data_IF_438723464918
#
_entry.id   IF_438723464918
#
_cell.length_a   1.000
_cell.length_b   1.000
_cell.length_c   1.000
_cell.angle_alpha   90.00
_cell.angle_beta   90.00
_cell.angle_gamma   90.00
#
_symmetry.space_group_name_H-M   'P 1'
#
loop_
_entity.id
_entity.type
_entity.pdbx_description
1 polymer ?
#
# COMPACT_ATOMS: atom_id res chain seq x y z
N UNK A 1 -5.33 5.32 19.36
CA UNK A 1 -5.78 4.44 20.82
C UNK A 1 -6.01 5.76 21.90
N UNK A 2 -5.59 7.05 21.55
CA UNK A 2 -5.98 7.98 22.80
C UNK A 2 -7.60 8.71 22.89
N UNK A 3 -7.72 8.79 21.35
CA UNK A 3 -9.31 8.90 21.21
C UNK A 3 -10.87 7.74 21.20
N UNK A 4 -9.66 6.29 20.99
CA UNK A 4 -10.27 5.38 21.47
C UNK A 4 -10.77 4.91 22.75
N UNK A 5 -9.79 5.71 23.69
CA UNK A 5 -10.06 5.30 25.07
C UNK A 5 -10.82 6.52 25.74
N UNK A 6 -11.93 7.28 25.25
CA UNK A 6 -12.32 8.61 25.76
C UNK A 6 -11.30 9.63 26.09
N UNK A 7 -10.10 10.00 25.88
CA UNK A 7 -8.74 10.84 26.05
C UNK A 7 -8.71 10.62 27.62
N UNK A 8 -8.89 8.79 27.38
CA UNK A 8 -7.54 8.06 28.95
C UNK A 8 -6.67 8.91 28.84
N UNK A 9 -6.08 9.67 30.48
CA UNK A 9 -4.97 10.07 30.42
C UNK A 9 -3.76 9.32 29.89
N UNK A 10 -3.84 7.76 30.31
CA UNK A 10 -2.77 6.68 29.83
C UNK A 10 -2.38 6.92 28.66
N UNK A 11 -3.31 6.92 27.27
CA UNK A 11 -2.21 7.37 25.92
C UNK A 11 -1.89 8.90 25.78
N UNK A 12 -1.89 9.85 26.77
CA UNK A 12 -1.65 10.58 26.26
C UNK A 12 -0.27 10.87 26.34
N UNK A 13 0.44 10.54 27.01
CA UNK A 13 2.21 10.34 26.88
C UNK A 13 2.66 9.99 25.41
N UNK A 14 2.27 8.90 25.05
CA UNK A 14 2.59 7.99 23.50
C UNK A 14 1.88 9.43 22.92
N UNK A 15 0.57 9.72 22.59
CA UNK A 15 0.55 10.81 21.67
C UNK A 15 0.93 12.15 21.84
N UNK A 16 1.87 12.22 22.52
CA UNK A 16 2.51 13.53 22.71
C UNK A 16 3.64 13.38 22.29
N UNK A 17 4.68 12.11 22.81
CA UNK A 17 5.92 11.64 21.93
C UNK A 17 6.24 11.59 20.60
N UNK A 18 4.86 10.28 20.52
CA UNK A 18 5.62 10.37 18.70
C UNK A 18 4.85 11.71 17.78
N UNK A 19 3.67 12.25 18.45
CA UNK A 19 2.92 13.36 17.48
C UNK A 19 3.90 14.83 17.81
N UNK A 20 4.52 14.77 19.14
CA UNK A 20 5.81 16.23 18.81
C UNK A 20 7.68 15.75 17.86
N UNK A 21 7.49 14.48 17.93
CA UNK A 21 8.31 13.76 17.23
C UNK A 21 8.03 13.84 15.99
N UNK A 22 7.29 13.48 15.58
CA UNK A 22 6.79 13.72 14.04
C UNK A 22 6.04 15.50 13.34
N UNK A 23 5.91 16.23 14.37
CA UNK A 23 5.92 17.38 14.32
C UNK A 23 7.34 18.17 13.97
N UNK A 24 8.26 17.82 15.13
CA UNK A 24 9.51 18.35 14.98
C UNK A 24 10.16 18.09 13.50
N UNK A 25 10.31 16.45 13.13
CA UNK A 25 10.65 16.03 11.89
C UNK A 25 10.03 16.60 10.69
N UNK A 26 8.42 17.00 10.89
CA UNK A 26 7.95 17.81 9.73
C UNK A 26 8.34 18.90 9.41
N UNK A 27 8.63 19.46 10.51
CA UNK A 27 9.11 21.12 10.28
C UNK A 27 10.17 21.40 9.59
N UNK A 28 11.14 19.95 10.63
CA UNK A 28 12.91 19.84 9.18
C UNK A 28 12.39 19.44 8.30
N UNK A 29 11.20 18.73 7.77
CA UNK A 29 10.91 18.86 6.01
C UNK A 29 10.90 20.03 5.47
N UNK A 30 10.01 20.33 6.53
CA UNK A 30 9.50 21.90 5.54
C UNK A 30 10.11 23.10 5.34
N UNK A 31 11.08 23.74 6.44
CA UNK A 31 11.85 24.09 6.09
C UNK A 31 12.99 23.70 5.35
N UNK A 32 13.55 22.59 5.31
CA UNK A 32 14.44 22.25 4.34
C UNK A 32 14.06 21.51 2.93
N UNK A 33 12.84 21.95 2.69
CA UNK A 33 12.16 21.12 1.69
C UNK A 33 10.64 21.68 1.75
N UNK A 34 10.39 23.22 1.35
CA UNK A 34 9.28 23.22 1.55
C UNK A 34 8.10 23.57 0.24
N UNK A 35 8.78 22.60 -1.03
CA UNK A 35 8.15 21.73 -1.93
C UNK A 35 7.07 20.85 -1.24
N UNK A 36 7.41 20.03 -0.59
CA UNK A 36 6.68 18.82 0.46
C UNK A 36 5.82 19.12 0.82
N UNK A 37 4.75 21.12 1.00
CA UNK A 37 3.86 21.08 0.97
C UNK A 37 2.72 20.73 -0.28
N UNK A 38 3.13 20.30 -1.03
CA UNK A 38 2.34 19.94 -2.09
C UNK A 38 1.86 18.40 -2.15
N UNK A 39 2.51 17.72 -1.26
CA UNK A 39 2.41 16.55 -0.27
C UNK A 39 1.08 16.71 0.17
N UNK A 40 0.80 17.71 0.93
CA UNK A 40 -0.34 17.55 1.75
C UNK A 40 -1.79 17.22 1.10
N UNK A 41 -1.74 17.74 0.01
CA UNK A 41 -2.81 18.12 -0.81
C UNK A 41 -3.33 16.22 -1.30
N UNK A 42 -2.74 15.12 -1.62
CA UNK A 42 -2.93 14.01 -2.10
C UNK A 42 -3.36 13.11 -0.26
N UNK A 43 -2.15 13.48 0.46
CA UNK A 43 -2.07 12.88 2.18
C UNK A 43 -3.76 13.17 3.02
N UNK A 44 -4.23 14.78 2.85
CA UNK A 44 -4.87 15.16 3.47
C UNK A 44 -6.39 14.40 3.52
N UNK A 45 -6.62 13.62 2.35
CA UNK A 45 -8.23 13.20 2.55
C UNK A 45 -8.26 11.73 2.70
N UNK A 46 -6.49 11.28 2.73
CA UNK A 46 -6.22 10.05 3.43
C UNK A 46 -6.32 9.73 4.91
N UNK A 47 -5.94 11.33 5.39
CA UNK A 47 -5.68 11.42 7.12
C UNK A 47 -6.84 11.77 7.24
N UNK A 48 -7.80 11.86 6.64
CA UNK A 48 -9.22 12.69 6.88
C UNK A 48 -10.27 10.89 7.14
N UNK A 49 -9.87 10.01 5.96
CA UNK A 49 -10.54 9.02 5.86
C UNK A 49 -10.07 8.20 7.59
N UNK A 50 -8.82 8.15 7.95
CA UNK A 50 -7.80 7.39 8.52
C UNK A 50 -8.27 7.93 10.59
N UNK A 51 -8.40 9.66 10.48
CA UNK A 51 -9.57 10.08 11.86
C UNK A 51 -11.03 10.04 11.98
N UNK A 52 -11.72 9.83 10.66
CA UNK A 52 -13.21 9.78 10.51
C UNK A 52 -13.45 8.22 10.92
N UNK A 53 -12.55 7.04 10.32
CA UNK A 53 -12.70 5.36 10.71
C UNK A 53 -12.22 5.22 12.09
N UNK A 54 -11.01 6.06 12.58
CA UNK A 54 -10.54 5.70 14.01
C UNK A 54 -11.90 6.44 15.40
N UNK A 55 -12.57 7.56 14.61
CA UNK A 55 -13.37 8.50 15.71
C UNK A 55 -14.59 7.21 15.84
N UNK A 56 -15.37 6.74 14.60
CA UNK A 56 -16.02 5.92 13.79
C UNK A 56 -15.94 4.50 15.12
N UNK A 57 -14.72 4.30 15.51
CA UNK A 57 -14.43 2.90 15.87
C UNK A 57 -14.37 1.83 14.92
N UNK A 58 -14.42 2.51 13.70
CA UNK A 58 -14.43 1.14 12.39
C UNK A 58 -12.85 0.73 12.32
N UNK A 59 -11.60 0.35 13.12
CA UNK A 59 -10.44 0.34 12.94
C UNK A 59 -10.07 -1.29 12.17
N UNK A 60 -11.53 -1.95 11.32
CA UNK A 60 -11.17 -2.71 10.36
C UNK A 60 -11.77 -3.12 9.16
N UNK A 61 -11.81 -1.25 9.30
CA UNK A 61 -12.74 -1.46 7.79
C UNK A 61 -11.69 -1.60 6.89
N UNK A 62 -12.28 -2.17 5.88
CA UNK A 62 -11.66 -2.50 4.27
C UNK A 62 -10.63 -1.03 3.81
N UNK A 63 -11.79 0.24 3.97
CA UNK A 63 -11.37 1.55 3.22
C UNK A 63 -10.59 2.06 4.56
N UNK A 64 -10.10 1.93 5.72
CA UNK A 64 -8.93 2.06 6.34
C UNK A 64 -7.91 2.02 6.00
N UNK A 65 -7.62 0.47 5.77
CA UNK A 65 -6.75 -0.34 5.58
C UNK A 65 -6.21 0.19 3.82
N UNK A 66 -7.20 0.39 3.63
CA UNK A 66 -6.65 0.74 2.13
C UNK A 66 -6.17 2.31 2.06
N UNK A 67 -6.69 3.40 2.43
CA UNK A 67 -5.73 4.63 2.69
C UNK A 67 -4.72 4.13 3.43
N UNK A 68 -4.23 3.68 4.39
CA UNK A 68 -3.11 3.31 5.06
C UNK A 68 -2.32 2.68 3.85
N UNK A 69 -2.69 1.84 3.17
CA UNK A 69 -1.70 1.12 1.90
C UNK A 69 -1.18 2.13 0.67
N UNK A 70 -2.41 3.08 0.50
CA UNK A 70 -2.32 4.14 -0.42
C UNK A 70 -1.78 5.33 0.11
N UNK A 71 -1.08 5.67 1.06
CA UNK A 71 -0.65 6.62 2.10
C UNK A 71 1.12 6.62 1.72
N UNK A 72 1.11 4.49 2.37
CA UNK A 72 1.92 3.75 2.08
C UNK A 72 2.68 3.57 1.26
N UNK A 73 1.71 3.90 0.10
CA UNK A 73 2.16 3.49 -1.78
C UNK A 73 2.98 4.99 -2.49
N UNK A 74 2.39 6.07 -2.03
CA UNK A 74 2.57 7.13 -2.53
C UNK A 74 3.77 7.79 -1.85
N UNK A 75 4.67 7.17 -0.48
CA UNK A 75 5.55 7.40 -0.47
C UNK A 75 7.05 7.64 -1.18
N UNK A 76 6.83 6.00 -2.38
CA UNK A 76 7.61 5.87 -3.36
C UNK A 76 7.65 7.74 -4.48
N UNK A 77 6.62 8.05 -5.20
CA UNK A 77 6.72 9.21 -5.86
C UNK A 77 7.37 10.58 -4.72
N UNK A 78 6.16 10.22 -3.25
CA UNK A 78 7.77 11.63 -2.43
C UNK A 78 8.87 11.83 -2.49
N UNK A 79 9.33 10.04 -2.42
CA UNK A 79 10.97 10.17 -1.96
C UNK A 79 11.77 10.31 -3.72
N UNK A 80 11.12 10.01 -4.62
CA UNK A 80 11.75 10.39 -5.70
C UNK A 80 11.92 11.52 -5.95
N UNK A 81 10.61 12.64 -5.43
CA UNK A 81 10.74 13.84 -6.20
C UNK A 81 11.57 14.86 -4.98
N UNK A 82 11.83 14.28 -3.64
CA UNK A 82 12.98 14.55 -3.27
C UNK A 82 14.34 14.13 -3.58
N UNK A 83 14.76 13.48 -4.24
CA UNK A 83 14.98 12.60 -4.77
C UNK A 83 16.14 14.16 -6.00
N UNK A 84 15.12 14.09 -6.77
CA UNK A 84 15.05 15.19 -7.97
C UNK A 84 15.11 16.40 -7.48
N UNK A 85 14.72 16.79 -6.35
CA UNK A 85 14.36 18.70 -6.54
C UNK A 85 15.64 18.67 -5.04
N UNK A 86 16.68 18.17 -5.51
CA UNK A 86 17.77 18.17 -4.59
C UNK A 86 18.52 19.65 -4.82
N UNK A 87 19.51 19.98 -3.26
CA UNK A 87 19.73 21.63 -3.34
C UNK A 87 20.96 21.52 -4.65
N UNK A 88 20.15 22.91 -5.28
CA UNK A 88 21.33 23.72 -6.05
C UNK A 88 20.67 23.67 -7.47
N UNK A 89 20.00 22.41 -8.46
CA UNK A 89 18.88 21.81 -8.98
C UNK A 89 17.56 21.91 -8.92
N UNK A 90 16.82 21.93 -7.80
CA UNK A 90 15.53 21.99 -8.03
C UNK A 90 14.83 23.30 -7.42
N UNK A 91 14.06 23.47 -8.24
CA UNK A 91 12.35 24.75 -7.89
C UNK A 91 11.78 23.72 -7.56
N UNK A 92 9.94 24.42 -7.08
CA UNK A 92 9.02 23.79 -7.38
C UNK A 92 8.61 22.69 -8.39
N UNK A 93 9.07 23.22 -8.86
CA UNK A 93 8.77 22.78 -10.68
C UNK A 93 8.89 21.06 -10.48
N UNK A 94 10.36 21.14 -9.82
CA UNK A 94 10.41 19.51 -10.33
C UNK A 94 10.52 18.39 -10.12
N UNK A 95 9.77 18.66 -8.68
CA UNK A 95 8.86 17.84 -8.11
C UNK A 95 7.58 17.17 -8.76
N UNK A 96 6.95 18.03 -9.86
CA UNK A 96 6.07 17.40 -10.83
C UNK A 96 6.80 16.42 -11.89
N UNK A 97 7.89 16.59 -12.29
CA UNK A 97 8.76 15.92 -13.17
C UNK A 97 8.83 14.10 -12.56
N UNK A 98 8.31 13.51 -12.35
CA UNK A 98 8.74 12.17 -11.08
C UNK A 98 8.16 11.74 -12.52
N UNK A 99 9.34 10.96 -12.79
CA UNK A 99 8.85 9.76 -14.04
C UNK A 99 8.00 8.69 -13.81
N UNK A 100 7.15 8.80 -14.99
CA UNK A 100 5.86 7.71 -15.19
C UNK A 100 6.07 6.65 -15.04
N UNK A 101 7.34 6.00 -14.56
CA UNK A 101 7.82 4.56 -13.98
C UNK A 101 7.44 4.28 -12.72
N UNK A 102 8.08 5.61 -12.30
CA UNK A 102 7.82 5.51 -10.28
C UNK A 102 6.19 5.51 -10.06
N UNK A 103 5.65 6.35 -10.92
CA UNK A 103 3.74 6.20 -10.83
C UNK A 103 2.97 5.15 -11.24
N UNK A 104 3.92 4.55 -12.18
CA UNK A 104 3.57 2.90 -12.75
C UNK A 104 4.05 1.97 -11.58
N UNK A 105 5.08 2.00 -10.37
CA UNK A 105 5.63 1.01 -9.62
C UNK A 105 4.44 1.47 -8.51
N UNK A 106 4.03 2.48 -8.04
CA UNK A 106 3.60 2.79 -7.37
C UNK A 106 1.84 2.18 -7.37
N UNK A 107 1.35 2.62 -8.60
CA UNK A 107 0.03 1.76 -9.14
C UNK A 107 -0.05 0.03 -8.60
N UNK A 108 1.25 -0.37 -9.08
CA UNK A 108 1.86 -1.27 -8.96
C UNK A 108 1.87 -2.26 -7.45
N UNK A 109 2.48 -1.44 -6.58
CA UNK A 109 2.47 -1.82 -5.29
C UNK A 109 1.51 -1.47 -4.12
N UNK A 110 0.59 -0.51 -4.37
CA UNK A 110 -0.30 -0.40 -4.11
C UNK A 110 -1.74 -1.49 -4.43
N UNK A 111 -1.69 -1.69 -6.05
CA UNK A 111 -2.61 -2.87 -6.17
C UNK A 111 -2.24 -4.08 -5.58
N UNK A 112 -0.81 -4.52 -4.77
CA UNK A 112 -0.02 -5.94 -4.47
C UNK A 112 -0.96 -5.53 -2.93
N UNK A 113 -0.02 -4.69 -2.45
CA UNK A 113 -0.67 -4.28 -1.21
C UNK A 113 -2.17 -4.11 -0.29
N UNK A 114 -3.05 -3.58 -1.30
CA UNK A 114 -4.45 -3.28 -1.41
C UNK A 114 -4.88 -4.41 -1.56
N UNK A 115 -4.50 -5.57 -2.46
CA UNK A 115 -4.65 -7.02 -2.65
C UNK A 115 -4.80 -7.94 -1.75
N UNK A 116 -3.63 -7.61 -1.11
CA UNK A 116 -3.36 -8.42 0.30
C UNK A 116 -4.58 -8.12 1.59
N UNK A 117 -4.62 -7.00 1.70
CA UNK A 117 -5.91 -6.54 2.52
C UNK A 117 -6.97 -7.58 2.10
N UNK A 118 -7.68 -7.69 1.21
CA UNK A 118 -9.08 -8.61 0.52
C UNK A 118 -8.35 -10.13 0.82
N UNK A 119 -7.13 -10.51 0.32
CA UNK A 119 -6.74 -12.20 0.39
C UNK A 119 -6.39 -12.20 1.80
N UNK A 120 -6.24 -11.88 2.60
CA UNK A 120 -5.70 -11.85 3.91
C UNK A 120 -6.76 -12.27 4.95
N UNK A 121 -7.57 -11.18 4.54
CA UNK A 121 -9.03 -11.33 5.42
C UNK A 121 -9.72 -12.20 5.22
N UNK A 122 -10.28 -12.80 3.81
CA UNK A 122 -10.82 -14.37 3.12
C UNK A 122 -9.58 -15.55 3.69
N UNK A 123 -8.77 -15.52 4.29
CA UNK A 123 -7.97 -16.28 4.53
C UNK A 123 -7.95 -16.36 6.65
N UNK A 124 -8.16 -15.44 6.89
CA UNK A 124 -8.03 -15.50 8.53
C UNK A 124 -9.53 -15.39 8.86
N UNK A 125 -10.12 -13.66 8.98
CA UNK A 125 -11.65 -13.25 9.13
C UNK A 125 -12.59 -14.06 8.38
N UNK A 126 -12.59 -13.63 7.49
CA UNK A 126 -13.69 -13.84 6.70
C UNK A 126 -13.86 -15.09 6.02
N UNK A 127 -13.41 -16.00 6.84
CA UNK A 127 -12.80 -17.64 5.67
C UNK A 127 -14.37 -18.37 5.38
N UNK A 128 -14.22 -18.53 4.28
CA UNK A 128 -15.99 -19.09 3.74
C UNK A 128 -16.64 -18.51 3.37
N UNK A 129 -16.15 -17.06 3.47
CA UNK A 129 -17.10 -15.71 3.08
C UNK A 129 -17.19 -15.85 1.40
N UNK A 130 -18.42 -15.76 0.19
CA UNK A 130 -17.67 -16.07 -1.11
C UNK A 130 -18.02 -13.95 -1.44
N UNK A 131 -18.30 -14.33 -0.71
CA UNK A 131 -18.12 -11.71 -1.13
C UNK A 131 -16.48 -11.75 -0.74
N UNK A 132 -15.83 -11.60 0.55
CA UNK A 132 -14.80 -11.38 0.04
C UNK A 132 -13.42 -11.94 -0.35
N UNK A 133 -14.05 -13.53 -1.08
CA UNK A 133 -13.16 -14.37 -1.37
C UNK A 133 -13.33 -13.67 -3.78
N UNK A 134 -14.72 -13.40 -3.81
CA UNK A 134 -14.83 -12.61 -5.19
C UNK A 134 -14.11 -11.20 -5.56
N UNK A 135 -14.30 -10.52 -3.93
CA UNK A 135 -13.89 -9.48 -3.80
C UNK A 135 -12.32 -9.57 -3.98
N UNK A 136 -11.61 -10.38 -2.93
CA UNK A 136 -10.35 -10.91 -3.52
C UNK A 136 -9.94 -10.69 -4.88
N UNK A 137 -10.53 -11.78 -5.56
CA UNK A 137 -9.96 -12.59 -6.83
C UNK A 137 -10.41 -11.26 -8.35
N UNK A 138 -11.45 -10.73 -8.28
CA UNK A 138 -11.60 -9.38 -8.56
C UNK A 138 -10.18 -8.56 -8.58
N UNK A 139 -10.16 -7.79 -7.59
CA UNK A 139 -9.05 -7.47 -7.31
C UNK A 139 -7.40 -8.00 -8.07
N UNK A 140 -7.48 -9.01 -7.56
CA UNK A 140 -6.51 -9.68 -8.50
C UNK A 140 -6.28 -9.85 -9.74
N UNK A 141 -7.41 -9.84 -10.16
CA UNK A 141 -7.41 -10.29 -11.81
C UNK A 141 -7.99 -8.65 -12.60
N UNK A 142 -8.39 -7.59 -12.06
CA UNK A 142 -7.60 -6.36 -12.30
C UNK A 142 -6.15 -6.11 -12.35
N UNK A 143 -5.67 -6.12 -11.08
CA UNK A 143 -3.97 -6.13 -11.57
C UNK A 143 -3.46 -7.04 -12.39
N UNK A 144 -3.81 -8.14 -12.39
CA UNK A 144 -3.30 -9.80 -13.49
C UNK A 144 -3.82 -8.32 -15.17
N UNK A 145 -5.25 -7.67 -14.99
CA UNK A 145 -5.43 -6.89 -16.63
C UNK A 145 -4.11 -6.23 -16.62
N UNK A 146 -3.89 -5.43 -15.62
CA UNK A 146 -2.97 -3.97 -15.94
C UNK A 146 -1.61 -4.49 -15.91
N UNK A 147 -1.29 -5.58 -15.07
CA UNK A 147 0.30 -6.28 -15.33
C UNK A 147 -0.01 -6.78 -17.29
N UNK A 148 -0.77 -7.38 -17.49
CA UNK A 148 -1.13 -8.09 -19.13
C UNK A 148 -1.22 -6.82 -19.76
N UNK A 149 -1.62 -5.61 -19.94
CA UNK A 149 -1.37 -4.75 -20.64
C UNK A 149 -0.30 -3.74 -20.90
N UNK A 150 0.95 -4.16 -19.28
CA UNK A 150 1.57 -3.34 -19.49
C UNK A 150 2.85 -4.14 -20.30
N UNK A 151 2.83 -5.60 -20.19
CA UNK A 151 3.21 -6.74 -21.00
C UNK A 151 3.02 -6.28 -22.53
N UNK A 152 1.81 -6.01 -22.84
CA UNK A 152 2.15 -6.49 -24.48
C UNK A 152 1.98 -4.89 -24.90
N UNK A 153 2.29 -3.96 -23.99
CA UNK A 153 2.94 -2.58 -24.54
C UNK A 153 4.06 -2.27 -24.39
N UNK A 154 5.04 -3.26 -23.44
CA UNK A 154 6.62 -2.40 -23.11
C UNK A 154 7.37 -3.98 -23.19
N UNK A 155 6.58 -5.21 -23.31
CA UNK A 155 7.47 -6.29 -23.55
C UNK A 155 8.84 -6.37 -22.72
N UNK A 156 9.70 -7.66 -23.02
CA UNK A 156 10.49 -7.93 -21.90
C UNK A 156 9.98 -8.43 -20.87
N UNK A 157 10.74 -7.87 -19.69
CA UNK A 157 10.80 -8.06 -18.62
C UNK A 157 9.41 -7.93 -17.69
N UNK A 158 8.55 -7.18 -18.27
CA UNK A 158 6.75 -7.10 -18.44
C UNK A 158 5.61 -8.66 -18.52
N UNK A 159 6.55 -9.22 -19.21
CA UNK A 159 5.96 -10.81 -19.35
C UNK A 159 5.92 -11.12 -18.28
N UNK A 160 7.54 -11.50 -17.51
CA UNK A 160 8.04 -11.77 -15.71
C UNK A 160 6.87 -11.23 -15.12
N UNK A 161 6.41 -9.88 -14.87
CA UNK A 161 5.73 -9.27 -14.35
C UNK A 161 3.99 -9.85 -14.36
N UNK A 162 4.21 -9.84 -15.15
CA UNK A 162 2.56 -10.44 -15.60
C UNK A 162 2.31 -11.63 -15.29
N UNK A 163 3.33 -12.89 -15.70
CA UNK A 163 3.34 -14.24 -14.81
C UNK A 163 2.93 -13.76 -13.13
N UNK A 164 4.21 -12.63 -12.73
CA UNK A 164 4.11 -13.14 -11.20
C UNK A 164 2.45 -12.64 -10.63
N UNK A 165 1.70 -11.86 -11.46
CA UNK A 165 0.42 -11.80 -10.85
C UNK A 165 -0.69 -12.57 -11.94
N UNK A 166 -0.14 -13.32 -12.40
CA UNK A 166 -0.86 -14.87 -12.58
C UNK A 166 -0.74 -15.35 -11.62
N UNK A 167 0.32 -15.56 -10.89
CA UNK A 167 0.85 -16.42 -9.33
C UNK A 167 0.14 -16.20 -8.76
N UNK A 168 0.32 -14.72 -8.44
CA UNK A 168 -0.66 -14.04 -7.27
C UNK A 168 -1.86 -14.21 -7.25
N UNK A 169 -2.76 -14.22 -8.42
CA UNK A 169 -4.74 -14.13 -8.95
C UNK A 169 -4.62 -15.60 -8.25
N UNK A 170 -4.03 -16.59 -8.78
CA UNK A 170 -4.27 -18.14 -8.43
C UNK A 170 -4.04 -18.56 -7.48
N UNK A 171 -3.48 -17.88 -6.80
CA UNK A 171 -2.80 -18.05 -5.07
C UNK A 171 -4.19 -17.51 -4.18
N UNK A 172 -4.41 -16.29 -4.89
CA UNK A 172 -6.11 -15.44 -4.20
C UNK A 172 -7.12 -16.92 -4.46
N UNK A 173 -7.27 -17.72 -4.87
CA UNK A 173 -8.10 -18.41 -5.72
C UNK A 173 -7.56 -19.80 -4.56
N UNK A 174 -6.85 -20.73 -5.06
CA UNK A 174 -6.40 -21.85 -4.74
C UNK A 174 -6.04 -21.85 -3.03
N UNK A 175 -5.48 -21.04 -2.54
CA UNK A 175 -5.15 -20.94 -0.60
C UNK A 175 -6.10 -21.25 0.14
N UNK A 176 -7.35 -20.18 -0.26
CA UNK A 176 -9.23 -20.58 0.38
C UNK A 176 -9.71 -21.28 0.09
N UNK A 177 -9.87 -21.68 -0.92
CA UNK A 177 -10.53 -22.87 -1.58
C UNK A 177 -9.53 -24.59 -0.90
N UNK A 178 -8.17 -24.57 -0.90
CA UNK A 178 -8.04 -25.78 -0.16
C UNK A 178 -7.95 -25.44 1.75
N UNK A 179 -7.98 -24.31 1.92
CA UNK A 179 -8.47 -23.96 3.64
C UNK A 179 -10.06 -24.31 3.72
N UNK A 180 -10.86 -24.19 2.88
CA UNK A 180 -12.22 -25.03 3.04
C UNK A 180 -12.35 -26.35 2.83
N UNK A 181 -11.69 -27.22 2.28
CA UNK A 181 -11.88 -28.24 2.10
C UNK A 181 -10.43 -29.55 2.38
N UNK A 182 -9.95 -28.44 3.78
CA UNK A 182 -8.56 -29.10 4.66
C UNK A 182 -8.53 -28.79 5.70
N UNK A 183 -7.23 -28.40 5.80
CA UNK A 183 -6.57 -27.73 7.03
C UNK A 183 -5.74 -26.71 6.22
N UNK A 184 -6.83 -25.25 7.05
CA UNK A 184 -6.23 -23.86 6.62
C UNK A 184 -4.66 -23.53 6.28
N UNK A 185 -3.62 -22.50 6.07
CA UNK A 185 -2.67 -22.13 6.32
C UNK A 185 -2.29 -21.54 7.72
N UNK A 186 -1.29 -21.85 8.28
CA UNK A 186 -0.98 -20.79 9.65
C UNK A 186 -0.81 -19.86 8.98
N UNK A 187 -1.13 -18.63 10.05
CA UNK A 187 -1.25 -17.73 9.94
C UNK A 187 0.52 -16.80 9.82
N UNK A 188 1.29 -17.70 10.12
CA UNK A 188 3.12 -17.08 9.69
C UNK A 188 2.79 -17.77 8.14
N UNK A 189 2.75 -18.95 8.11
CA UNK A 189 2.78 -19.29 6.59
C UNK A 189 1.90 -18.83 5.76
N UNK A 190 1.03 -17.46 5.85
CA UNK A 190 0.30 -16.57 4.75
C UNK A 190 1.24 -15.38 4.99
N UNK A 191 1.66 -14.88 6.04
CA UNK A 191 2.73 -13.89 6.30
C UNK A 191 3.98 -14.06 5.42
N UNK A 192 4.87 -14.98 5.77
CA UNK A 192 5.57 -15.29 4.82
C UNK A 192 5.83 -15.54 3.21
N UNK A 193 4.56 -15.93 2.79
CA UNK A 193 4.21 -15.87 1.42
C UNK A 193 4.25 -14.35 1.00
N UNK A 194 3.46 -13.75 1.89
CA UNK A 194 3.86 -12.12 1.72
C UNK A 194 4.94 -11.15 1.43
N UNK A 195 6.04 -11.97 2.60
CA UNK A 195 7.35 -11.01 2.32
C UNK A 195 8.19 -11.31 1.46
N UNK A 196 7.54 -13.06 1.14
CA UNK A 196 8.37 -13.56 -0.69
C UNK A 196 7.49 -13.12 -1.85
N UNK A 197 6.38 -12.72 -1.65
CA UNK A 197 5.82 -12.13 -2.55
C UNK A 197 6.08 -10.40 -3.14
N UNK A 198 6.35 -9.59 -1.55
CA UNK A 198 6.54 -8.62 -2.21
C UNK A 198 7.92 -8.52 -2.57
N UNK A 199 8.94 -9.54 -1.76
CA UNK A 199 10.48 -9.14 -2.65
C UNK A 199 10.55 -9.64 -4.24
N UNK A 200 9.83 -10.68 -4.45
CA UNK A 200 9.86 -10.94 -5.85
C UNK A 200 9.00 -9.60 -6.63
N UNK A 201 8.23 -9.35 -6.29
CA UNK A 201 7.35 -7.96 -6.68
C UNK A 201 8.66 -6.45 -6.93
N UNK A 202 9.32 -6.46 -5.99
CA UNK A 202 10.14 -5.40 -6.33
C UNK A 202 11.73 -5.71 -7.02
N UNK A 203 11.66 -7.22 -7.52
CA UNK A 203 12.90 -7.45 -8.30
C UNK A 203 12.44 -7.44 -9.53
N UNK A 204 11.11 -8.43 -9.90
CA UNK A 204 10.66 -7.98 -10.85
C UNK A 204 10.12 -6.50 -11.80
N UNK A 205 10.03 -5.84 -10.28
CA UNK A 205 9.57 -4.25 -10.76
C UNK A 205 11.74 -3.91 -10.98
N UNK A 206 11.91 -4.03 -10.80
CA UNK A 206 13.45 -3.08 -10.76
C UNK A 206 14.16 -3.43 -11.98
N UNK A 207 13.26 -4.90 -12.38
CA UNK A 207 13.95 -5.70 -14.05
C UNK A 207 13.60 -4.79 -14.96
N UNK A 208 12.10 -4.15 -14.75
CA UNK A 208 11.14 -3.53 -15.87
C UNK A 208 11.89 -2.12 -16.14
N UNK A 209 12.67 -1.54 -15.09
CA UNK A 209 13.04 -0.01 -15.45
C UNK A 209 14.51 -0.44 -16.54
#
# INVERSE_FOLDING_TARGET
MYIKSRFARRYIPALLTYGTLTAICGVAVLVLAPYALLWVIPFLPLIAIAVEEAHCRRERSVLSGFATVLAASLTLPVAAGFGIAAPGTGQWQDILHIPWSIWLCTIFVFLYFAGTVFYVKTNIRERGNSKYLVASLAWHGIALACAGIAAFMFGGWWIAHALLWLVLTFRAWIVPYRAQHGKPLTIMALGMGEVFASIVLAIVWYLCI
#
